data_IF_650283775935
#
_entry.id   IF_650283775935
#
_cell.length_a   1.000
_cell.length_b   1.000
_cell.length_c   1.000
_cell.angle_alpha   90.00
_cell.angle_beta   90.00
_cell.angle_gamma   90.00
#
_symmetry.space_group_name_H-M   'P 1'
#
loop_
_entity.id
_entity.type
_entity.pdbx_description
1 polymer ?
#
# COMPACT_ATOMS: atom_id res chain seq x y z
N UNK A 1 3.77 7.98 -15.54
CA UNK A 1 2.29 7.65 -15.13
C UNK A 1 2.10 6.19 -14.82
N UNK A 2 1.84 5.41 -15.96
CA UNK A 2 1.50 3.90 -15.57
C UNK A 2 2.70 2.85 -14.96
N UNK A 3 4.07 3.40 -15.54
CA UNK A 3 5.10 2.77 -14.93
C UNK A 3 5.19 2.96 -13.84
N UNK A 4 5.41 3.92 -13.27
CA UNK A 4 5.81 4.38 -11.92
C UNK A 4 4.98 3.93 -10.39
N UNK A 5 3.33 4.00 -10.40
CA UNK A 5 2.19 3.58 -10.13
C UNK A 5 2.61 1.73 -9.93
N UNK A 6 2.73 1.10 -10.94
CA UNK A 6 3.23 0.03 -10.99
C UNK A 6 4.38 -0.80 -10.19
N UNK A 7 5.36 0.34 -10.13
CA UNK A 7 6.50 0.21 -9.22
C UNK A 7 6.57 -0.03 -8.12
N UNK A 8 5.76 1.92 -7.23
CA UNK A 8 5.10 1.65 -6.00
C UNK A 8 5.02 0.61 -5.58
N UNK A 9 3.31 -0.17 -6.28
CA UNK A 9 2.71 -0.94 -5.79
C UNK A 9 3.69 -2.49 -5.68
N UNK A 10 4.72 -2.71 -6.66
CA UNK A 10 5.43 -3.93 -6.47
C UNK A 10 6.15 -3.38 -5.20
N UNK A 11 6.60 -2.32 -4.92
CA UNK A 11 7.50 -2.20 -3.10
C UNK A 11 6.68 -2.45 -2.20
N UNK A 12 5.50 -1.82 -2.09
CA UNK A 12 4.86 -1.55 -1.14
C UNK A 12 4.33 -3.05 -0.76
N UNK A 13 3.71 -3.80 -2.00
CA UNK A 13 3.87 -5.69 -1.93
C UNK A 13 4.93 -5.97 -1.08
N UNK A 14 6.00 -5.69 -1.63
CA UNK A 14 7.38 -6.90 -1.06
C UNK A 14 7.50 -6.41 0.51
N UNK A 15 7.61 -5.37 0.74
CA UNK A 15 7.36 -4.91 1.94
C UNK A 15 6.67 -5.26 2.91
N UNK A 16 5.67 -5.24 2.44
CA UNK A 16 4.30 -5.43 3.47
C UNK A 16 4.40 -7.02 3.53
N UNK A 17 5.00 -7.77 2.44
CA UNK A 17 5.27 -9.03 2.88
C UNK A 17 6.52 -9.48 3.89
N UNK A 18 7.75 -8.51 3.82
CA UNK A 18 8.50 -8.69 4.35
C UNK A 18 8.47 -8.23 6.01
N UNK A 19 7.60 -7.84 6.42
CA UNK A 19 6.94 -7.27 8.00
C UNK A 19 5.94 -7.93 8.68
N UNK A 20 5.49 -8.98 7.93
CA UNK A 20 4.38 -10.31 7.93
C UNK A 20 3.14 -9.36 8.61
N UNK A 21 2.99 -8.08 8.21
CA UNK A 21 2.18 -7.33 9.25
C UNK A 21 0.56 -7.88 8.15
N UNK A 22 0.03 -8.45 9.45
CA UNK A 22 -1.63 -8.68 9.13
C UNK A 22 -1.90 -7.12 8.76
N UNK A 23 -2.80 -7.13 7.16
CA UNK A 23 -3.25 -6.11 6.24
C UNK A 23 -3.91 -5.36 6.85
N UNK A 24 -4.77 -6.41 7.69
CA UNK A 24 -5.77 -5.31 8.43
C UNK A 24 -4.75 -4.55 9.42
N UNK A 25 -4.04 -4.44 9.96
CA UNK A 25 -3.14 -3.92 10.74
C UNK A 25 -2.86 -2.53 10.51
N UNK A 26 -2.20 -2.86 8.89
CA UNK A 26 -1.90 -1.20 8.56
C UNK A 26 -2.35 -0.66 7.50
N UNK A 27 -3.61 -1.10 7.51
CA UNK A 27 -4.86 -0.38 7.27
C UNK A 27 -5.56 0.30 8.04
N UNK A 28 -5.68 -0.36 9.21
CA UNK A 28 -6.10 0.51 10.52
C UNK A 28 -4.70 1.63 10.81
N UNK A 29 -4.04 1.64 10.65
CA UNK A 29 -2.78 2.37 10.64
C UNK A 29 -2.74 3.42 10.13
N UNK A 30 -2.93 3.23 9.36
CA UNK A 30 -2.76 4.40 7.51
C UNK A 30 -4.67 5.24 7.24
N UNK A 31 -5.78 4.30 8.40
CA UNK A 31 -6.70 5.29 8.29
C UNK A 31 -7.69 4.73 7.32
N UNK A 32 -7.74 3.36 6.36
CA UNK A 32 -8.34 3.32 5.27
C UNK A 32 -8.91 1.19 5.86
N UNK A 33 -9.59 0.81 4.82
CA UNK A 33 -10.36 -0.38 5.23
C UNK A 33 -9.54 -1.32 4.45
N UNK A 34 -9.24 -2.70 5.49
CA UNK A 34 -8.25 -3.56 4.92
C UNK A 34 -8.78 -4.27 3.58
N UNK A 35 -10.11 -4.17 3.51
CA UNK A 35 -11.13 -4.21 1.72
C UNK A 35 -10.38 -3.55 0.60
N UNK A 36 -10.42 -2.03 1.41
CA UNK A 36 -9.78 -1.51 0.45
C UNK A 36 -8.73 -1.16 0.03
N UNK A 37 -7.66 -1.34 1.22
CA UNK A 37 -6.39 -1.40 0.46
C UNK A 37 -6.02 -2.96 -0.13
N UNK A 38 -7.00 -3.65 0.03
CA UNK A 38 -7.02 -5.03 -1.29
C UNK A 38 -7.27 -4.69 -2.10
N UNK A 39 -7.85 -3.82 -2.63
CA UNK A 39 -7.81 -3.28 -4.07
C UNK A 39 -7.21 -2.59 -4.63
N UNK A 40 -6.37 -1.27 -3.98
CA UNK A 40 -5.62 -1.00 -4.59
C UNK A 40 -4.43 -2.14 -4.79
N UNK A 41 -4.23 -2.85 -3.22
CA UNK A 41 -3.01 -3.83 -4.00
C UNK A 41 -3.23 -4.82 -5.12
N UNK A 42 -4.17 -5.01 -5.23
CA UNK A 42 -5.21 -5.83 -6.66
C UNK A 42 -5.18 -5.27 -7.97
N UNK A 43 -4.93 -4.10 -8.11
CA UNK A 43 -4.86 -3.12 -8.88
C UNK A 43 -6.32 -2.83 -9.32
N UNK A 44 -7.46 -3.21 -8.79
CA UNK A 44 -8.77 -2.95 -8.78
C UNK A 44 -8.92 -1.57 -8.46
N UNK A 45 -7.90 -0.92 -7.47
CA UNK A 45 -8.58 0.69 -7.17
C UNK A 45 -7.17 1.07 -7.58
N UNK A 46 -7.14 2.78 -8.13
CA UNK A 46 -5.74 3.27 -7.99
C UNK A 46 -5.38 3.35 -7.03
N UNK A 47 -3.71 3.41 -7.00
CA UNK A 47 -3.16 3.80 -5.63
C UNK A 47 -3.02 5.57 -5.68
N UNK A 48 -4.07 5.94 -4.76
CA UNK A 48 -4.00 7.71 -4.35
C UNK A 48 -2.88 8.07 -3.94
N UNK A 49 -2.39 9.55 -4.26
CA UNK A 49 -0.96 10.32 -3.27
C UNK A 49 -1.30 10.05 -1.83
N UNK A 50 -2.58 10.57 -1.64
CA UNK A 50 -2.58 10.31 -0.17
C UNK A 50 -2.37 8.78 0.53
N UNK A 51 -2.54 7.87 -0.42
CA UNK A 51 -2.56 6.51 0.02
C UNK A 51 -1.33 6.35 0.30
N UNK A 52 -0.12 6.37 -1.00
CA UNK A 52 0.87 6.07 -1.33
C UNK A 52 1.75 7.12 -0.06
N UNK A 53 1.59 8.06 0.07
CA UNK A 53 2.32 9.18 1.25
C UNK A 53 2.25 8.39 2.46
N UNK A 54 1.36 7.75 3.24
CA UNK A 54 0.87 6.95 4.38
C UNK A 54 1.50 5.82 4.75
N UNK A 55 1.42 4.90 2.86
CA UNK A 55 1.88 3.73 2.82
C UNK A 55 3.44 3.68 3.07
N UNK A 56 3.88 4.73 1.98
CA UNK A 56 5.61 4.83 2.35
C UNK A 56 5.86 5.49 3.59
N UNK A 57 5.26 6.16 4.72
CA UNK A 57 5.78 6.21 6.02
C UNK A 57 5.54 5.71 6.95
N UNK A 58 4.94 4.74 6.66
CA UNK A 58 4.84 3.14 7.61
C UNK A 58 5.56 2.08 6.61
N UNK A 59 6.28 2.17 5.80
CA UNK A 59 6.66 0.98 5.56
C UNK A 59 8.37 1.58 5.26
N UNK A 60 8.70 2.46 5.66
CA UNK A 60 10.13 3.50 5.20
C UNK A 60 10.55 2.93 4.32
N UNK A 61 9.58 3.61 2.90
CA UNK A 61 10.35 3.27 1.52
C UNK A 61 10.50 4.89 1.79
N UNK A 62 11.32 5.29 1.12
CA UNK A 62 11.86 6.61 0.39
C UNK A 62 11.57 6.82 -0.43
#
# INVERSE_FOLDING_TARGET
>A
MKQEIHEDLVRIKERLRILDDKKKKVAKIIGITDVYLSYILNGKRPLTANVKSKLFDYLGLS
#
